data_IF_271484748090
#
_entry.id   IF_271484748090
#
_cell.length_a   1.000
_cell.length_b   1.000
_cell.length_c   1.000
_cell.angle_alpha   90.00
_cell.angle_beta   90.00
_cell.angle_gamma   90.00
#
_symmetry.space_group_name_H-M   'P 1'
#
loop_
_entity.id
_entity.type
_entity.pdbx_description
1 polymer ?
#
# COMPACT_ATOMS: atom_id res chain seq x y z
N UNK A 1 28.83 -14.99 -19.11
CA UNK A 1 27.45 -15.57 -18.08
C UNK A 1 28.34 -15.46 -16.64
N UNK A 2 28.31 -14.83 -15.70
CA UNK A 2 28.77 -15.05 -14.55
C UNK A 2 27.59 -15.06 -13.62
N UNK A 3 27.03 -16.43 -13.30
CA UNK A 3 25.61 -16.32 -12.44
C UNK A 3 26.11 -16.63 -10.99
N UNK A 4 25.35 -15.77 -10.00
CA UNK A 4 25.89 -15.90 -8.97
C UNK A 4 25.47 -17.30 -8.40
N UNK A 5 26.44 -17.55 -7.65
CA UNK A 5 26.57 -18.96 -7.15
C UNK A 5 25.26 -19.30 -5.93
N UNK A 6 24.84 -20.10 -5.69
CA UNK A 6 23.48 -20.96 -4.85
C UNK A 6 24.10 -20.25 -3.37
N UNK A 7 25.53 -20.10 -3.38
CA UNK A 7 25.85 -19.70 -1.85
C UNK A 7 25.77 -18.14 -1.64
N UNK A 8 26.11 -17.52 -2.86
CA UNK A 8 26.12 -16.60 -2.61
C UNK A 8 24.44 -15.46 -2.19
N UNK A 9 23.57 -16.53 -2.96
CA UNK A 9 22.14 -16.24 -2.98
C UNK A 9 21.77 -16.71 -1.36
N UNK A 10 22.28 -17.85 -0.69
CA UNK A 10 22.01 -18.15 0.38
C UNK A 10 22.49 -17.57 1.56
N UNK A 11 23.35 -16.93 1.25
CA UNK A 11 24.07 -15.64 2.44
C UNK A 11 23.50 -14.34 1.79
N UNK A 12 22.77 -14.01 0.69
CA UNK A 12 21.79 -12.77 0.78
C UNK A 12 20.77 -12.92 1.63
N UNK A 13 20.42 -14.21 2.09
CA UNK A 13 19.00 -13.99 2.40
C UNK A 13 19.28 -14.75 4.29
N UNK A 14 20.13 -15.67 4.26
CA UNK A 14 20.35 -16.06 5.48
C UNK A 14 21.06 -15.72 6.51
N UNK A 15 22.27 -15.28 6.06
CA UNK A 15 23.72 -14.28 7.37
C UNK A 15 23.72 -13.31 6.65
N UNK A 16 23.51 -12.09 7.81
CA UNK A 16 23.17 -10.44 7.48
C UNK A 16 24.64 -10.27 8.02
N UNK A 17 25.76 -10.15 7.26
CA UNK A 17 25.89 -8.50 7.41
C UNK A 17 26.29 -8.60 5.75
N UNK A 18 25.69 -7.83 4.66
CA UNK A 18 26.60 -7.04 3.39
C UNK A 18 25.28 -5.88 3.02
N UNK A 19 25.83 -4.81 3.17
CA UNK A 19 25.52 -3.69 2.36
C UNK A 19 26.11 -3.57 0.52
N UNK A 20 25.01 -4.49 0.24
CA UNK A 20 25.20 -4.48 -1.50
C UNK A 20 23.53 -3.24 -1.36
N UNK A 21 24.00 -2.72 -2.89
CA UNK A 21 22.79 -1.87 -3.28
C UNK A 21 21.16 -2.54 -3.58
N UNK A 22 21.19 -4.01 -3.44
CA UNK A 22 21.01 -5.12 -3.84
C UNK A 22 19.69 -4.93 -2.48
N UNK A 23 20.17 -5.16 -1.47
CA UNK A 23 19.82 -5.69 0.07
C UNK A 23 18.98 -3.89 0.30
N UNK A 24 18.95 -2.80 0.27
CA UNK A 24 18.85 -1.63 0.34
C UNK A 24 17.73 -1.34 -0.34
N UNK A 25 17.56 -2.11 -1.65
CA UNK A 25 16.42 -1.86 -2.39
C UNK A 25 14.88 -2.68 -1.85
N UNK A 26 15.14 -3.92 -1.42
CA UNK A 26 14.21 -4.24 -0.45
C UNK A 26 14.32 -4.77 0.85
N UNK A 27 15.36 -3.67 1.85
CA UNK A 27 15.24 -3.63 3.35
C UNK A 27 13.53 -3.05 3.49
N UNK A 28 13.04 -3.24 4.77
CA UNK A 28 12.10 -2.32 5.55
C UNK A 28 12.76 -1.67 6.06
N UNK A 29 12.72 -0.19 5.93
CA UNK A 29 12.97 1.29 6.42
C UNK A 29 11.92 1.83 7.35
N UNK A 30 11.49 1.03 8.73
CA UNK A 30 10.96 2.14 9.40
C UNK A 30 11.41 3.27 9.73
N UNK A 31 10.59 4.49 9.43
CA UNK A 31 11.24 5.80 10.13
C UNK A 31 11.05 5.72 11.47
N UNK A 32 11.80 6.70 12.16
CA UNK A 32 11.72 6.87 13.56
C UNK A 32 10.31 7.46 13.67
N UNK A 33 9.05 7.17 14.49
CA UNK A 33 7.97 7.45 15.13
C UNK A 33 7.53 9.49 14.59
N UNK A 34 6.74 9.54 13.19
CA UNK A 34 5.80 10.74 13.55
C UNK A 34 4.81 10.99 13.93
N UNK A 35 4.29 10.32 15.05
CA UNK A 35 3.00 10.24 16.02
C UNK A 35 3.18 9.45 16.67
N UNK A 36 2.39 9.88 17.54
CA UNK A 36 2.06 9.48 19.04
C UNK A 36 0.61 9.05 19.25
N UNK A 37 -0.02 7.61 19.62
CA UNK A 37 -1.70 7.64 20.05
C UNK A 37 -1.43 6.92 21.34
N UNK A 38 -2.56 8.17 22.07
CA UNK A 38 -2.80 8.33 23.67
C UNK A 38 -4.01 7.94 23.70
N UNK A 39 -4.41 6.45 24.33
CA UNK A 39 -5.79 6.24 24.89
C UNK A 39 -6.60 7.42 24.99
N UNK A 40 -7.94 7.90 24.64
CA UNK A 40 -8.46 8.62 25.22
C UNK A 40 -9.69 8.47 26.22
N UNK A 41 -9.49 7.21 26.69
CA UNK A 41 -9.90 6.37 27.92
C UNK A 41 -9.14 5.10 28.30
N UNK A 42 -8.96 5.30 29.36
CA UNK A 42 -7.31 4.14 30.32
C UNK A 42 -7.92 3.28 29.61
N UNK A 43 -9.94 3.00 30.00
CA UNK A 43 -10.58 1.60 30.61
C UNK A 43 -10.49 0.38 28.63
N UNK A 44 -10.69 1.57 28.07
CA UNK A 44 -10.23 0.91 26.62
C UNK A 44 -8.78 0.02 26.01
N UNK A 45 -9.85 -1.22 26.27
CA UNK A 45 -8.93 -2.20 25.44
C UNK A 45 -8.73 -2.46 23.86
N UNK A 46 -8.10 -3.12 23.22
CA UNK A 46 -7.77 -3.16 21.87
C UNK A 46 -9.04 -3.03 20.91
N UNK A 47 -9.98 -2.04 21.32
CA UNK A 47 -11.35 -1.44 20.69
C UNK A 47 -11.17 -0.05 20.94
N UNK A 48 -10.85 0.40 22.19
CA UNK A 48 -10.70 1.83 22.17
C UNK A 48 -10.10 3.18 20.98
N UNK A 49 -10.91 4.01 21.03
CA UNK A 49 -10.15 4.79 20.40
C UNK A 49 -8.93 5.89 21.30
N UNK A 50 -8.19 6.01 20.04
CA UNK A 50 -7.02 6.72 20.25
C UNK A 50 -6.80 8.40 19.78
N UNK A 51 -6.27 9.03 20.68
CA UNK A 51 -5.97 10.12 20.19
C UNK A 51 -4.87 10.28 19.31
N UNK A 52 -4.74 11.14 18.01
CA UNK A 52 -3.61 10.48 17.13
C UNK A 52 -2.73 12.07 17.07
N UNK A 53 -1.63 12.14 18.02
CA UNK A 53 -0.63 13.55 17.98
C UNK A 53 0.97 13.38 17.01
N UNK A 54 0.32 14.74 16.11
CA UNK A 54 1.77 14.49 15.48
C UNK A 54 2.78 15.09 16.06
N UNK A 55 3.84 14.76 15.19
CA UNK A 55 5.17 15.14 16.06
C UNK A 55 5.81 16.42 14.73
N UNK A 56 6.46 17.01 15.57
CA UNK A 56 7.13 17.69 14.33
C UNK A 56 7.55 17.17 12.60
N UNK A 57 8.08 16.17 12.93
CA UNK A 57 8.89 15.27 11.71
C UNK A 57 7.22 14.98 10.92
N UNK A 58 6.11 14.79 11.00
CA UNK A 58 5.11 14.41 10.46
C UNK A 58 4.63 15.57 9.40
N UNK A 59 5.33 16.46 9.11
CA UNK A 59 5.15 17.52 8.21
C UNK A 59 4.15 17.33 7.93
N UNK A 60 3.42 18.36 8.77
CA UNK A 60 1.74 18.59 8.91
C UNK A 60 1.10 20.17 8.23
N UNK A 61 0.46 20.05 7.35
CA UNK A 61 0.43 21.24 6.31
C UNK A 61 -0.73 22.23 6.60
N UNK A 62 -1.65 21.22 7.62
CA UNK A 62 -3.17 21.76 7.70
C UNK A 62 -3.56 22.23 9.03
N UNK A 63 -4.24 22.97 9.76
CA UNK A 63 -4.76 23.35 10.84
C UNK A 63 -5.12 22.11 11.45
N UNK A 64 -5.57 22.54 12.99
CA UNK A 64 -5.93 21.59 14.27
C UNK A 64 -7.62 20.99 13.66
N UNK A 65 -7.82 21.42 13.05
CA UNK A 65 -9.32 21.50 12.80
C UNK A 65 -9.83 20.41 11.77
N UNK A 66 -8.70 19.96 10.93
CA UNK A 66 -8.54 18.72 9.95
C UNK A 66 -7.94 17.68 10.92
N UNK A 67 -7.50 17.46 11.60
CA UNK A 67 -7.42 16.31 13.09
C UNK A 67 -8.90 15.42 13.32
N UNK A 68 -9.72 16.86 13.37
CA UNK A 68 -10.85 15.95 13.72
C UNK A 68 -11.74 15.33 13.22
N UNK A 69 -11.43 14.70 11.83
CA UNK A 69 -11.44 13.89 10.88
C UNK A 69 -10.63 12.55 10.88
N UNK A 70 -9.96 12.32 11.77
CA UNK A 70 -9.21 11.60 12.21
C UNK A 70 -9.59 10.45 13.61
N UNK A 71 -10.02 9.21 13.45
CA UNK A 71 -10.18 8.04 14.17
C UNK A 71 -8.97 7.23 14.22
N UNK A 72 -8.22 7.30 15.20
CA UNK A 72 -7.38 6.25 15.24
C UNK A 72 -7.63 4.99 16.00
N UNK A 73 -6.92 4.07 16.03
CA UNK A 73 -6.68 2.49 16.96
C UNK A 73 -6.22 1.70 16.76
N UNK A 74 -5.81 0.63 17.52
CA UNK A 74 -4.84 -0.53 17.21
C UNK A 74 -6.02 -1.69 16.76
N UNK A 75 -5.63 -2.86 16.07
CA UNK A 75 -6.00 -3.64 15.76
C UNK A 75 -4.84 -4.69 15.99
N UNK A 76 -5.61 -6.11 16.07
CA UNK A 76 -4.45 -6.81 16.34
C UNK A 76 -4.64 -8.20 15.14
N UNK A 77 -3.17 -8.17 14.71
CA UNK A 77 -2.82 -9.13 13.63
C UNK A 77 -3.15 -10.32 14.29
N UNK A 78 -3.08 -11.67 12.98
CA UNK A 78 -3.36 -13.20 13.28
C UNK A 78 -1.98 -12.93 14.38
N UNK A 79 -0.68 -12.55 13.76
CA UNK A 79 0.34 -12.91 14.22
C UNK A 79 0.85 -12.26 15.53
N UNK A 80 -0.34 -11.78 16.21
CA UNK A 80 0.21 -11.19 17.53
C UNK A 80 0.52 -9.96 17.80
N UNK A 81 0.71 -9.21 16.71
CA UNK A 81 0.84 -7.75 16.60
C UNK A 81 0.30 -7.16 16.95
N UNK A 82 0.46 -6.11 17.70
CA UNK A 82 -0.59 -4.55 17.55
C UNK A 82 -0.40 -3.91 15.98
N UNK A 83 -1.26 -3.32 15.68
CA UNK A 83 -1.14 -2.29 14.50
C UNK A 83 -1.77 -1.10 14.60
N UNK A 84 -1.40 -0.17 14.78
CA UNK A 84 -1.94 1.25 14.21
C UNK A 84 -2.63 1.32 12.94
N UNK A 85 -3.94 1.56 13.16
CA UNK A 85 -4.75 2.24 12.07
C UNK A 85 -5.71 3.32 12.21
N UNK A 86 -5.68 4.17 11.28
CA UNK A 86 -6.10 5.18 11.20
C UNK A 86 -7.36 5.46 10.22
N UNK A 87 -7.92 5.83 10.31
CA UNK A 87 -9.59 6.02 9.76
C UNK A 87 -9.46 7.89 9.39
N UNK A 88 -9.43 8.24 8.06
CA UNK A 88 -9.61 9.86 7.41
C UNK A 88 -11.19 9.70 6.97
N UNK A 89 -12.13 10.29 7.30
CA UNK A 89 -12.80 11.07 6.68
C UNK A 89 -12.70 12.04 6.37
N UNK A 90 -12.79 12.03 5.04
CA UNK A 90 -12.21 13.34 4.01
C UNK A 90 -13.51 13.34 3.18
N UNK A 91 -14.94 13.16 3.19
CA UNK A 91 -16.02 13.39 3.34
C UNK A 91 -17.03 12.52 3.08
N UNK A 92 -18.48 13.56 3.47
CA UNK A 92 -19.32 13.31 4.55
C UNK A 92 -20.34 12.32 3.32
N UNK A 93 -20.10 12.49 2.00
CA UNK A 93 -20.81 11.96 0.83
C UNK A 93 -19.98 10.56 0.25
N UNK A 94 -18.85 10.08 0.98
CA UNK A 94 -17.92 9.06 0.32
C UNK A 94 -18.70 8.09 0.08
N UNK A 95 -18.61 7.29 -1.39
CA UNK A 95 -19.12 6.30 -1.54
C UNK A 95 -18.19 5.00 -1.27
N UNK A 96 -16.43 5.41 -1.81
CA UNK A 96 -15.91 4.50 -1.55
C UNK A 96 -14.54 4.92 -0.66
N UNK A 97 -14.19 3.82 0.29
CA UNK A 97 -13.14 4.26 1.42
C UNK A 97 -11.86 3.31 0.47
N UNK A 98 -10.80 3.76 0.61
CA UNK A 98 -9.33 2.97 0.27
C UNK A 98 -8.84 2.81 1.23
N UNK A 99 -9.33 1.62 1.47
CA UNK A 99 -7.36 0.54 1.84
C UNK A 99 -6.40 0.61 1.90
N UNK A 100 -5.74 1.52 2.34
CA UNK A 100 -4.11 2.27 1.90
C UNK A 100 -3.20 1.76 2.49
N UNK A 101 -1.95 0.55 1.85
CA UNK A 101 -1.03 0.13 2.06
C UNK A 101 0.02 1.22 1.86
N UNK A 102 0.66 1.95 2.78
CA UNK A 102 1.62 2.98 2.39
C UNK A 102 3.17 2.60 1.45
N UNK A 103 3.74 3.11 1.20
CA UNK A 103 5.08 2.87 0.90
C UNK A 103 5.98 2.40 2.03
N UNK A 104 7.43 2.22 1.10
CA UNK A 104 8.69 1.98 2.57
C UNK A 104 8.39 3.66 2.95
N UNK A 105 9.72 3.52 4.19
CA UNK A 105 10.71 4.75 4.81
C UNK A 105 9.10 5.69 4.97
N UNK A 106 8.06 5.64 5.16
CA UNK A 106 7.07 6.25 6.02
C UNK A 106 6.05 6.12 6.88
N UNK A 107 5.34 6.47 7.77
CA UNK A 107 4.35 6.06 8.67
C UNK A 107 3.41 6.85 8.22
N UNK A 108 2.41 6.30 9.29
CA UNK A 108 0.43 6.75 9.30
C UNK A 108 1.06 8.44 9.51
N UNK A 109 1.88 9.11 10.14
CA UNK A 109 2.17 10.56 10.91
C UNK A 109 2.28 11.54 9.37
N UNK A 110 3.30 10.87 8.91
CA UNK A 110 3.79 11.81 7.63
C UNK A 110 2.79 11.53 6.39
N UNK A 111 2.19 10.24 6.35
CA UNK A 111 1.33 10.16 5.16
C UNK A 111 -0.31 10.61 5.34
N UNK A 112 -0.58 11.17 6.67
CA UNK A 112 -1.71 11.98 7.39
C UNK A 112 -2.42 13.29 5.89
N UNK A 113 -1.49 14.00 6.02
CA UNK A 113 -1.31 15.10 4.88
C UNK A 113 -1.76 14.98 3.78
N UNK A 114 -1.28 13.61 2.69
CA UNK A 114 -1.68 13.21 1.39
C UNK A 114 -2.93 12.23 1.75
N UNK A 115 -3.32 11.85 3.25
CA UNK A 115 -4.26 11.47 2.84
C UNK A 115 -5.60 12.44 2.69
N UNK A 116 -5.38 13.30 3.47
CA UNK A 116 -6.82 14.25 3.35
C UNK A 116 -6.82 15.02 2.03
N UNK A 117 -5.73 15.17 1.63
CA UNK A 117 -5.36 15.75 0.54
C UNK A 117 -5.79 15.27 -0.94
N UNK A 118 -5.69 13.60 -0.78
CA UNK A 118 -6.04 12.70 -1.86
C UNK A 118 -7.91 12.41 -1.82
N UNK A 119 -8.55 12.25 -0.49
CA UNK A 119 -9.52 11.47 -0.48
C UNK A 119 -10.36 12.56 -0.97
N UNK A 120 -10.18 13.92 -0.38
CA UNK A 120 -10.89 14.94 -0.66
C UNK A 120 -10.86 15.15 -1.91
N UNK A 121 -10.06 15.09 -3.06
CA UNK A 121 -9.91 15.74 -4.41
C UNK A 121 -10.50 14.08 -5.26
N UNK A 122 -10.70 12.94 -4.99
CA UNK A 122 -10.94 11.92 -5.51
C UNK A 122 -12.82 11.66 -4.80
N UNK A 123 -13.21 11.98 -3.90
CA UNK A 123 -14.29 11.74 -3.05
C UNK A 123 -14.74 10.41 -2.39
N UNK A 124 -13.68 9.87 -1.62
CA UNK A 124 -12.92 8.48 -0.67
C UNK A 124 -12.75 9.06 0.87
N UNK A 125 -13.20 8.28 1.33
CA UNK A 125 -12.93 8.34 2.81
C UNK A 125 -11.31 7.43 2.84
N UNK A 126 -10.33 7.59 3.35
CA UNK A 126 -9.21 6.68 3.42
C UNK A 126 -9.22 5.97 5.06
N UNK A 127 -8.39 4.72 4.64
CA UNK A 127 -8.64 4.15 5.97
C UNK A 127 -6.96 3.21 6.03
N UNK A 128 -6.14 3.46 6.61
CA UNK A 128 -4.04 3.15 6.16
C UNK A 128 -3.96 2.53 7.53
N UNK A 129 -3.04 1.71 7.62
CA UNK A 129 -2.24 1.24 8.64
C UNK A 129 -1.02 1.04 8.87
N UNK A 130 -0.54 0.87 10.27
CA UNK A 130 1.12 1.22 9.74
C UNK A 130 1.46 -0.78 9.83
N UNK A 131 2.30 -1.01 9.04
CA UNK A 131 2.95 -2.28 9.29
C UNK A 131 3.79 -2.46 10.17
N UNK A 132 3.76 -4.12 10.91
CA UNK A 132 4.94 -4.73 12.34
C UNK A 132 6.13 -3.72 11.92
N UNK A 133 6.01 -3.41 12.97
CA UNK A 133 7.73 -2.41 13.35
C UNK A 133 7.44 -1.08 12.58
N UNK A 134 7.01 -0.50 12.06
CA UNK A 134 6.35 0.76 11.54
C UNK A 134 5.67 1.78 12.55
N UNK A 135 6.02 3.07 12.63
CA UNK A 135 5.44 4.24 13.70
C UNK A 135 5.15 3.07 14.77
N UNK A 136 3.48 3.65 15.54
CA UNK A 136 3.64 3.19 16.68
C UNK A 136 2.68 1.46 16.59
N UNK A 137 3.21 0.46 15.32
CA UNK A 137 3.06 -0.72 15.68
C UNK A 137 4.05 -1.38 15.72
N UNK A 138 3.72 -2.49 16.86
CA UNK A 138 4.58 -3.57 17.04
C UNK A 138 4.95 -4.76 16.13
N UNK A 139 6.23 -5.38 16.72
CA UNK A 139 6.92 -6.32 16.33
C UNK A 139 7.65 -6.08 15.50
N UNK A 140 8.17 -6.66 14.17
CA UNK A 140 9.08 -6.45 12.97
C UNK A 140 8.62 -7.11 11.93
N UNK A 141 9.49 -6.07 10.43
CA UNK A 141 8.62 -6.12 9.36
C UNK A 141 9.23 -7.17 8.58
N UNK A 142 8.02 -7.98 8.28
CA UNK A 142 8.46 -9.53 7.76
C UNK A 142 7.58 -9.65 6.99
N UNK A 143 7.79 -9.98 5.51
CA UNK A 143 6.32 -10.46 4.40
C UNK A 143 4.89 -10.92 4.99
N UNK A 144 5.72 -12.07 6.22
CA UNK A 144 4.39 -13.08 6.98
C UNK A 144 3.49 -11.78 7.45
N UNK A 145 4.48 -10.46 8.58
CA UNK A 145 3.59 -9.95 9.03
C UNK A 145 2.72 -8.57 8.01
N UNK A 146 3.44 -8.36 7.38
CA UNK A 146 3.01 -7.52 6.22
C UNK A 146 1.18 -7.99 5.76
N UNK A 147 1.35 -9.44 5.44
CA UNK A 147 0.26 -10.03 5.11
C UNK A 147 -0.77 -9.97 6.30
N UNK A 148 -0.64 -10.41 7.39
CA UNK A 148 -1.03 -10.26 8.45
C UNK A 148 -1.93 -8.96 9.03
N UNK A 149 -1.04 -8.34 8.94
CA UNK A 149 -1.39 -6.73 9.49
C UNK A 149 -2.42 -6.28 8.54
N UNK A 150 -2.55 -5.94 6.79
CA UNK A 150 -3.78 -5.52 5.92
C UNK A 150 -4.57 -7.05 6.56
N UNK A 151 -4.73 -8.10 6.39
CA UNK A 151 -5.46 -8.92 7.06
C UNK A 151 -6.67 -8.22 8.16
N UNK A 152 -5.63 -8.04 9.27
CA UNK A 152 -6.31 -6.64 10.66
C UNK A 152 -6.93 -5.46 10.01
N UNK A 153 -6.25 -4.91 9.21
CA UNK A 153 -6.72 -3.73 8.77
C UNK A 153 -8.19 -4.37 7.67
N UNK A 154 -8.40 -4.86 6.81
CA UNK A 154 -9.71 -5.67 6.10
C UNK A 154 -10.63 -5.83 7.19
N UNK A 155 -10.28 -6.64 8.34
CA UNK A 155 -11.03 -6.99 9.13
C UNK A 155 -11.47 -6.12 9.96
N UNK A 156 -11.18 -4.95 10.45
CA UNK A 156 -11.55 -3.61 10.97
C UNK A 156 -12.43 -3.03 10.18
N UNK A 157 -11.97 -2.58 9.02
CA UNK A 157 -12.54 -1.84 8.16
C UNK A 157 -14.12 -2.59 7.90
N UNK A 158 -14.03 -3.64 7.59
CA UNK A 158 -15.29 -4.49 7.05
C UNK A 158 -16.67 -4.31 8.70
N UNK A 159 -15.64 -4.51 9.68
CA UNK A 159 -16.19 -5.11 11.40
C UNK A 159 -16.86 -3.94 12.22
N UNK A 160 -15.88 -2.92 12.11
CA UNK A 160 -16.01 -1.78 12.76
C UNK A 160 -16.81 -0.67 11.90
N UNK A 161 -16.30 -0.62 10.56
CA UNK A 161 -17.12 0.12 9.93
C UNK A 161 -18.31 -0.06 9.20
N UNK A 162 -18.77 -1.82 9.11
CA UNK A 162 -19.91 -2.07 8.17
C UNK A 162 -19.49 -1.98 6.85
N UNK A 163 -17.92 -1.68 6.51
CA UNK A 163 -18.33 -1.10 4.81
C UNK A 163 -17.42 -2.22 4.26
N UNK A 164 -18.55 -2.44 2.93
CA UNK A 164 -18.83 -3.59 2.28
C UNK A 164 -17.45 -3.70 1.03
N UNK A 165 -17.26 -4.81 1.11
CA UNK A 165 -15.99 -5.25 -0.27
C UNK A 165 -16.22 -4.38 -1.28
N UNK A 166 -17.25 -4.10 -1.81
CA UNK A 166 -17.70 -3.45 -3.01
C UNK A 166 -17.60 -1.98 -2.88
N UNK A 167 -17.25 -1.16 -1.87
CA UNK A 167 -17.20 -0.11 -1.47
C UNK A 167 -15.59 0.43 -1.02
N UNK A 168 -15.17 -1.19 -0.96
CA UNK A 168 -13.71 -0.69 -0.45
C UNK A 168 -12.82 -0.65 -1.76
N UNK A 169 -12.08 0.36 -2.14
CA UNK A 169 -10.95 0.06 -3.11
C UNK A 169 -9.51 0.10 -2.38
N UNK A 170 -8.97 -0.99 -2.52
CA UNK A 170 -7.76 -1.60 -1.95
C UNK A 170 -6.46 0.04 -2.95
N UNK A 171 -5.63 0.33 -2.19
CA UNK A 171 -4.66 1.17 -2.49
C UNK A 171 -3.38 0.56 -2.08
N UNK A 172 -2.28 0.24 -3.15
CA UNK A 172 -0.98 -0.09 -2.64
C UNK A 172 -0.03 0.97 -2.81
N UNK A 173 1.11 1.34 -2.44
CA UNK A 173 1.98 2.65 -3.05
C UNK A 173 3.26 1.28 -3.17
N UNK A 174 4.10 1.34 -3.86
CA UNK A 174 5.36 0.70 -3.73
C UNK A 174 5.06 -0.45 -3.27
N UNK A 175 6.00 -0.83 -1.85
CA UNK A 175 5.94 -2.11 -1.19
C UNK A 175 4.81 -2.70 -0.71
N UNK A 176 3.79 -1.21 -0.23
CA UNK A 176 2.35 -1.76 0.34
C UNK A 176 1.41 -2.45 -1.21
N UNK A 177 2.10 -2.34 -2.54
CA UNK A 177 1.53 -3.14 -3.33
C UNK A 177 1.25 -4.57 -3.17
N UNK A 178 2.59 -5.06 -2.35
CA UNK A 178 2.45 -6.76 -2.00
C UNK A 178 1.14 -7.36 -1.20
N UNK A 179 1.09 -6.64 0.07
CA UNK A 179 0.04 -7.11 0.63
C UNK A 179 -1.48 -6.69 -0.09
N UNK A 180 -1.58 -5.78 -0.43
CA UNK A 180 -2.95 -5.30 -1.56
C UNK A 180 -3.29 -6.65 -2.48
N UNK A 181 -2.44 -6.91 -3.60
CA UNK A 181 -2.25 -7.87 -3.98
C UNK A 181 -2.80 -9.30 -3.18
N UNK A 182 -1.63 -9.53 -2.47
CA UNK A 182 -2.22 -10.71 -1.44
C UNK A 182 -3.69 -10.87 -1.39
N UNK A 183 -4.32 -10.21 0.01
CA UNK A 183 -5.68 -9.57 -0.30
C UNK A 183 -6.37 -9.51 -1.33
N UNK A 184 -6.00 -9.01 -2.75
CA UNK A 184 -6.96 -9.32 -3.70
C UNK A 184 -7.04 -10.38 -4.75
N UNK A 185 -5.83 -11.16 -4.47
CA UNK A 185 -5.82 -12.40 -5.00
C UNK A 185 -7.18 -13.22 -3.94
N UNK A 186 -7.07 -13.06 -3.24
CA UNK A 186 -8.43 -13.82 -2.15
C UNK A 186 -9.84 -13.11 -1.99
N UNK A 187 -10.24 -11.97 -1.84
CA UNK A 187 -11.67 -11.35 -2.21
C UNK A 187 -11.41 -10.09 -3.09
N UNK A 188 -12.74 -10.66 -3.77
CA UNK A 188 -13.38 -9.28 -4.45
C UNK A 188 -13.80 -8.26 -3.52
N UNK A 189 -13.37 -7.05 -4.58
CA UNK A 189 -13.94 -5.25 -4.08
C UNK A 189 -14.11 -4.96 -4.76
N UNK A 190 -14.30 -3.89 -4.95
CA UNK A 190 -14.69 -2.28 -5.40
C UNK A 190 -14.03 -2.06 -6.81
N UNK A 191 -12.24 -1.83 -6.51
CA UNK A 191 -11.42 -2.28 -7.61
C UNK A 191 -10.22 -1.86 -6.60
N UNK A 192 -8.87 -2.36 -7.09
CA UNK A 192 -7.28 -2.19 -6.82
C UNK A 192 -7.00 -1.25 -7.50
N UNK A 193 -5.77 -0.06 -7.09
CA UNK A 193 -5.10 0.46 -7.22
C UNK A 193 -3.74 -0.14 -6.57
N UNK A 194 -2.69 -0.17 -7.81
CA UNK A 194 -1.21 -0.44 -7.96
C UNK A 194 -0.59 0.69 -7.76
N UNK A 195 0.32 1.59 -7.60
CA UNK A 195 1.12 2.48 -7.58
C UNK A 195 2.62 2.08 -7.30
N UNK A 196 2.99 2.24 -8.58
CA UNK A 196 4.74 1.70 -9.07
C UNK A 196 4.91 0.14 -7.93
N UNK A 197 4.03 -0.58 -8.60
CA UNK A 197 4.29 -2.33 -8.42
C UNK A 197 5.25 -3.05 -8.28
N UNK A 198 5.93 -3.77 -7.92
CA UNK A 198 7.02 -4.59 -7.46
C UNK A 198 6.14 -6.37 -8.21
N UNK A 199 6.61 -7.34 -8.75
CA UNK A 199 6.88 -8.27 -9.26
C UNK A 199 7.25 -9.30 -8.48
N UNK A 200 8.00 -9.34 -8.12
CA UNK A 200 8.95 -10.02 -6.87
C UNK A 200 10.02 -9.44 -6.39
N UNK A 201 10.43 -9.41 -4.85
CA UNK A 201 11.92 -8.96 -4.54
C UNK A 201 13.11 -9.20 -5.81
N UNK A 202 12.98 -10.82 -5.94
CA UNK A 202 14.07 -10.98 -6.75
C UNK A 202 14.65 -10.13 -8.13
N UNK A 203 13.20 -9.71 -9.04
CA UNK A 203 13.17 -9.50 -9.95
C UNK A 203 13.40 -7.66 -9.50
N UNK A 204 13.12 -7.07 -8.68
CA UNK A 204 13.78 -5.75 -8.42
C UNK A 204 15.23 -5.56 -8.32
N UNK A 205 15.75 -6.78 -7.30
CA UNK A 205 17.23 -6.85 -7.49
C UNK A 205 18.21 -7.46 -8.39
N UNK A 206 17.09 -8.16 -9.02
CA UNK A 206 18.31 -8.70 -10.34
C UNK A 206 16.64 -8.84 -11.66
N UNK A 207 16.83 -7.53 -12.42
CA UNK A 207 15.92 -7.38 -13.25
C UNK A 207 16.05 -8.54 -14.50
N UNK A 208 17.12 -9.19 -15.11
CA UNK A 208 16.97 -10.41 -15.82
C UNK A 208 16.32 -11.40 -15.23
N UNK A 209 15.79 -11.52 -13.91
CA UNK A 209 15.28 -12.67 -13.46
C UNK A 209 13.74 -12.77 -14.10
N UNK A 210 13.37 -14.24 -14.79
CA UNK A 210 12.05 -14.76 -15.35
C UNK A 210 11.78 -15.81 -14.44
N UNK A 211 11.99 -16.19 -13.68
CA UNK A 211 11.51 -17.14 -12.56
C UNK A 211 11.40 -16.50 -11.46
N UNK A 212 9.99 -17.30 -10.72
CA UNK A 212 9.75 -16.71 -9.36
C UNK A 212 10.80 -18.32 -8.37
N UNK A 213 11.10 -18.24 -7.76
CA UNK A 213 11.89 -18.85 -7.03
C UNK A 213 11.41 -19.33 -5.57
N UNK A 214 11.59 -20.23 -4.51
CA UNK A 214 10.72 -20.61 -3.78
C UNK A 214 10.67 -19.59 -2.80
N UNK A 215 12.28 -19.00 -2.75
CA UNK A 215 13.46 -18.40 -1.50
C UNK A 215 12.58 -16.70 -1.92
N UNK A 216 11.94 -16.57 -3.46
CA UNK A 216 11.10 -14.96 -3.36
C UNK A 216 10.39 -14.18 -2.52
N UNK A 217 11.08 -13.13 -2.12
CA UNK A 217 10.40 -12.58 -1.14
C UNK A 217 9.10 -11.74 -2.50
N UNK A 218 8.26 -11.37 -1.38
CA UNK A 218 7.01 -10.98 -2.67
C UNK A 218 6.40 -11.41 -3.53
N UNK A 219 6.27 -12.65 -4.07
CA UNK A 219 5.56 -12.67 -5.21
C UNK A 219 4.71 -12.61 -6.08
N UNK A 220 4.53 -11.08 -5.64
CA UNK A 220 3.11 -10.70 -6.65
C UNK A 220 2.67 -11.24 -7.76
N UNK A 221 3.53 -11.18 -8.58
CA UNK A 221 3.15 -11.94 -10.33
C UNK A 221 2.81 -13.24 -9.91
N UNK A 222 3.05 -14.27 -9.03
CA UNK A 222 2.08 -15.49 -8.89
C UNK A 222 0.71 -15.25 -8.42
N UNK A 223 0.81 -13.85 -7.87
CA UNK A 223 -1.08 -13.78 -7.01
C UNK A 223 -1.75 -13.11 -8.26
N UNK A 224 -1.07 -11.89 -8.74
CA UNK A 224 -1.86 -10.95 -9.56
C UNK A 224 -3.03 -12.04 -10.74
N UNK A 225 -2.52 -13.15 -11.26
CA UNK A 225 -3.59 -13.57 -12.37
C UNK A 225 -4.70 -14.04 -11.32
N UNK A 226 -5.07 -13.78 -10.10
CA UNK A 226 -6.14 -14.15 -9.31
C UNK A 226 -7.01 -13.08 -9.10
N UNK A 227 -6.41 -11.82 -8.97
CA UNK A 227 -7.24 -10.73 -8.80
C UNK A 227 -8.23 -10.41 -9.58
N UNK A 228 -9.55 -11.10 -9.52
CA UNK A 228 -11.02 -10.46 -10.52
C UNK A 228 -11.54 -9.39 -9.90
N UNK A 229 -10.95 -8.69 -9.34
CA UNK A 229 -11.12 -6.96 -9.03
C UNK A 229 -11.15 -6.00 -10.32
N UNK A 230 -11.36 -5.50 -10.75
CA UNK A 230 -11.00 -3.90 -11.63
C UNK A 230 -9.70 -3.34 -10.75
N UNK A 231 -8.50 -3.50 -11.88
CA UNK A 231 -7.28 -2.81 -11.59
C UNK A 231 -6.81 -1.78 -12.69
N UNK A 232 -6.52 -0.60 -11.25
CA UNK A 232 -6.10 0.53 -12.16
C UNK A 232 -4.14 0.31 -11.76
N UNK A 233 -2.90 0.41 -13.12
CA UNK A 233 -2.04 0.21 -12.34
C UNK A 233 -1.26 1.83 -13.31
N UNK A 234 -0.52 2.18 -12.17
CA UNK A 234 0.41 3.84 -12.06
C UNK A 234 1.43 3.38 -12.11
N UNK A 235 2.11 4.45 -12.51
CA UNK A 235 4.21 4.13 -12.54
C UNK A 235 4.30 4.78 -13.66
N UNK A 236 5.36 5.36 -12.87
CA UNK A 236 6.39 6.45 -13.68
C UNK A 236 7.63 5.47 -14.47
N UNK A 237 7.76 6.36 -15.98
CA UNK A 237 8.59 5.62 -16.66
C UNK A 237 9.91 5.65 -16.57
N UNK A 238 10.48 6.49 -15.87
CA UNK A 238 12.18 6.70 -15.48
C UNK A 238 12.11 6.15 -13.98
N UNK A 239 11.08 4.98 -13.61
CA UNK A 239 11.38 4.72 -12.05
C UNK A 239 12.97 3.80 -11.43
N UNK A 240 14.06 4.34 -11.25
CA UNK A 240 15.22 3.75 -10.78
C UNK A 240 14.83 2.78 -9.77
N UNK A 241 14.18 2.45 -8.86
CA UNK A 241 13.82 1.78 -7.79
C UNK A 241 13.08 0.99 -7.98
N UNK A 242 11.83 1.15 -8.36
CA UNK A 242 11.20 -0.10 -9.14
C UNK A 242 10.98 0.05 -10.68
N UNK A 243 12.03 -0.64 -11.48
CA UNK A 243 11.75 -1.05 -13.14
C UNK A 243 10.46 -0.66 -13.77
N UNK A 244 10.09 0.08 -14.37
CA UNK A 244 8.77 -0.10 -15.14
C UNK A 244 8.55 -1.25 -15.90
N UNK A 245 8.95 -2.03 -15.87
CA UNK A 245 8.68 -3.17 -16.50
C UNK A 245 7.97 -3.80 -15.36
N UNK A 246 7.88 -3.77 -14.11
CA UNK A 246 7.62 -4.03 -12.97
C UNK A 246 5.97 -3.74 -13.39
N UNK A 247 5.66 -2.28 -13.66
CA UNK A 247 4.23 -1.75 -13.81
C UNK A 247 3.36 -2.49 -15.01
N UNK A 248 4.54 -2.44 -16.43
CA UNK A 248 3.70 -3.28 -17.38
C UNK A 248 3.72 -4.39 -17.02
N UNK A 249 4.33 -5.08 -16.70
CA UNK A 249 4.13 -6.63 -16.15
C UNK A 249 2.98 -7.33 -15.54
N UNK A 250 2.76 -6.62 -14.39
CA UNK A 250 1.35 -6.61 -13.54
C UNK A 250 0.32 -6.41 -14.55
N UNK A 251 0.48 -4.87 -15.46
CA UNK A 251 -0.59 -4.60 -15.74
C UNK A 251 -1.26 -5.60 -16.97
N UNK A 252 -0.07 -6.51 -17.47
CA UNK A 252 -0.36 -7.35 -18.38
C UNK A 252 -1.12 -8.67 -18.06
N UNK A 253 -0.61 -8.71 -16.59
CA UNK A 253 -1.25 -10.09 -15.94
C UNK A 253 -2.27 -10.35 -15.39
N UNK A 254 -2.85 -8.75 -15.23
CA UNK A 254 -4.19 -8.41 -14.74
C UNK A 254 -5.13 -8.93 -15.03
N UNK A 255 -6.40 -9.55 -14.92
CA UNK A 255 -7.36 -9.94 -15.76
C UNK A 255 -8.33 -8.97 -16.31
N UNK A 256 -8.33 -8.08 -15.26
CA UNK A 256 -9.62 -7.10 -15.25
C UNK A 256 -8.80 -5.67 -15.15
N UNK A 257 -7.68 -5.57 -15.80
CA UNK A 257 -6.71 -4.19 -16.18
C UNK A 257 -7.90 -3.35 -16.71
N UNK A 258 -7.59 -2.19 -16.22
CA UNK A 258 -8.27 -0.76 -17.09
C UNK A 258 -7.19 -0.22 -17.26
N UNK A 259 -7.55 1.00 -18.15
CA UNK A 259 -6.40 2.07 -18.91
C UNK A 259 -5.48 2.59 -17.71
N UNK A 260 -4.58 2.02 -17.92
CA UNK A 260 -3.11 1.92 -16.90
C UNK A 260 -3.05 3.64 -16.77
N UNK A 261 -1.97 4.36 -16.10
CA UNK A 261 -1.58 5.62 -16.21
C UNK A 261 0.11 5.08 -15.95
N UNK A 262 0.90 5.64 -16.75
CA UNK A 262 2.13 5.89 -17.32
C UNK A 262 2.94 7.40 -17.09
N UNK A 263 3.44 7.70 -15.99
CA UNK A 263 3.62 9.10 -16.13
C UNK A 263 5.00 9.43 -16.47
N UNK A 264 4.99 9.87 -17.62
CA UNK A 264 6.44 10.18 -18.50
C UNK A 264 7.16 11.23 -17.90
N UNK A 265 8.56 10.81 -17.47
CA UNK A 265 9.58 11.10 -17.03
C UNK A 265 9.46 11.55 -15.28
N UNK A 266 8.55 10.56 -14.91
CA UNK A 266 8.51 10.25 -12.99
C UNK A 266 9.38 9.52 -13.01
N UNK A 267 9.52 9.57 -12.06
CA UNK A 267 10.38 8.40 -11.08
C UNK A 267 9.56 7.41 -10.29
N UNK A 268 10.42 7.11 -9.28
CA UNK A 268 9.71 6.41 -8.25
C UNK A 268 8.52 6.94 -7.35
N UNK A 269 9.40 8.54 -7.00
CA UNK A 269 9.22 8.99 -5.65
C UNK A 269 8.30 10.46 -5.95
N UNK A 270 7.68 10.76 -7.01
CA UNK A 270 7.33 11.79 -7.63
C UNK A 270 6.24 11.90 -8.50
N UNK A 271 5.42 10.70 -8.86
CA UNK A 271 4.34 10.59 -9.81
C UNK A 271 2.98 11.10 -9.29
N UNK A 272 3.05 11.53 -7.56
CA UNK A 272 1.81 12.29 -7.19
C UNK A 272 2.09 13.23 -7.34
N UNK A 273 3.34 14.37 -8.09
CA UNK A 273 3.49 15.66 -8.13
C UNK A 273 3.20 15.90 -9.87
N UNK A 274 2.81 14.58 -10.55
CA UNK A 274 2.14 15.22 -11.70
C UNK A 274 0.84 15.23 -11.92
N UNK A 275 0.05 16.25 -12.87
CA UNK A 275 -1.34 16.52 -12.65
C UNK A 275 -2.36 15.28 -12.87
N UNK A 276 -1.90 14.25 -14.11
CA UNK A 276 -2.00 12.92 -14.46
C UNK A 276 -2.48 12.07 -13.70
N UNK A 277 -1.59 11.95 -12.15
CA UNK A 277 -2.25 11.15 -11.35
C UNK A 277 -3.25 11.19 -11.01
N UNK A 278 -3.84 12.84 -10.60
CA UNK A 278 -5.10 13.07 -9.84
C UNK A 278 -6.54 12.88 -10.88
N UNK A 279 -5.91 13.31 -11.97
CA UNK A 279 -6.33 13.36 -13.30
C UNK A 279 -7.34 11.79 -13.50
N UNK A 280 -6.52 11.31 -13.37
CA UNK A 280 -7.01 9.38 -13.61
C UNK A 280 -7.57 8.82 -12.34
N UNK A 281 -6.99 9.16 -11.56
CA UNK A 281 -7.69 8.41 -10.12
C UNK A 281 -9.41 9.56 -10.24
N UNK A 282 -9.55 10.28 -10.54
CA UNK A 282 -10.82 10.94 -10.27
C UNK A 282 -11.39 10.21 -11.74
N UNK A 283 -11.31 10.08 -12.81
CA UNK A 283 -11.67 9.59 -13.75
C UNK A 283 -12.38 7.87 -13.66
N UNK A 284 -10.91 7.17 -12.82
CA UNK A 284 -11.60 6.09 -12.28
C UNK A 284 -12.48 5.28 -10.92
N UNK A 285 -12.38 6.11 -10.45
CA UNK A 285 -12.97 6.18 -8.90
C UNK A 285 -14.64 6.79 -9.41
N UNK A 286 -14.47 8.54 -9.91
CA UNK A 286 -15.85 8.81 -10.16
C UNK A 286 -16.84 8.58 -11.23
N UNK A 287 -15.92 8.00 -12.44
CA UNK A 287 -16.84 7.84 -13.85
C UNK A 287 -16.92 5.92 -13.96
N UNK A 288 -15.03 5.56 -14.10
CA UNK A 288 -15.45 4.01 -14.12
C UNK A 288 -16.18 3.15 -13.40
N UNK A 289 -15.74 3.55 -11.85
CA UNK A 289 -16.67 2.88 -11.15
C UNK A 289 -17.99 2.70 -10.65
N UNK A 290 -18.25 4.32 -11.01
CA UNK A 290 -19.52 4.90 -10.68
C UNK A 290 -20.74 4.14 -11.68
N UNK A 291 -20.39 3.87 -12.71
CA UNK A 291 -21.25 3.28 -14.59
C UNK A 291 -20.43 2.55 -14.48
N UNK A 292 -19.82 1.62 -13.90
CA UNK A 292 -19.58 0.38 -14.80
C UNK A 292 -19.30 0.66 -16.47
N UNK A 293 -18.48 2.02 -16.68
CA UNK A 293 -18.27 2.04 -18.10
C UNK A 293 -16.84 1.42 -17.81
N UNK A 294 -16.48 0.45 -18.59
CA UNK A 294 -15.52 -0.17 -18.42
C UNK A 294 -14.74 -0.19 -19.84
N UNK A 295 -13.54 0.43 -19.97
CA UNK A 295 -12.35 -0.03 -21.28
C UNK A 295 -11.68 -1.55 -21.45
N UNK A 296 -12.18 -2.60 -21.15
CA UNK A 296 -11.71 -3.88 -20.71
C UNK A 296 -10.61 -4.04 -22.30
N UNK A 297 -9.58 -4.42 -22.20
CA UNK A 297 -8.74 -5.18 -23.30
C UNK A 297 -9.77 -6.29 -23.44
N UNK A 298 -9.58 -5.98 -24.58
CA UNK A 298 -10.92 -7.42 -25.04
C UNK A 298 -9.58 -8.48 -25.00
N UNK A 299 -10.95 -9.65 -24.93
CA UNK A 299 -10.31 -11.24 -25.05
C UNK A 299 -9.65 -11.46 -26.04
#
# INVERSE_FOLDING_TARGET
MNGLSFSELCCLFCCPPCPGRIASKLAFLPPEPSYDLKAEDEAAGSGGKFALTLLDRADWQYGDREKECFEAFYSRSSRGNRIACLFVKCSTNARFTLLFSHGNAVDLGQMTSFFIGLGQRINCNIFSYDYSGYGMSTGKPTEKNLYADIDAAWHALRTRYGISPENIILYGQSIGTVPTVDLASRYEVGAVILHSPLMSGMRVAFPATKRTWFFDAFPSIDKVPKVTSPVLVIHGTEDEVIDFSHGMTIYEKCPRAVEPLWVEGAGHNDVEMYSQYLERLKQFVSVELRWGKWGWRGQ
#
